data_IF_198223599208
#
_entry.id   IF_198223599208
#
_cell.length_a   1.000
_cell.length_b   1.000
_cell.length_c   1.000
_cell.angle_alpha   90.00
_cell.angle_beta   90.00
_cell.angle_gamma   90.00
#
_symmetry.space_group_name_H-M   'P 1'
#
loop_
_entity.id
_entity.type
_entity.pdbx_description
1 polymer ?
#
# COMPACT_ATOMS: atom_id res chain seq x y z
N UNK A 1 8.15 -53.21 -3.41
CA UNK A 1 9.14 -51.98 -3.36
C UNK A 1 8.27 -51.17 -2.31
N UNK A 2 8.19 -50.63 -0.79
CA UNK A 2 7.36 -49.72 -0.09
C UNK A 2 8.76 -48.35 -0.44
N UNK A 3 8.13 -47.31 -1.07
CA UNK A 3 8.63 -45.75 -1.20
C UNK A 3 8.46 -45.25 0.27
N UNK A 4 10.13 -44.95 0.71
CA UNK A 4 9.94 -44.15 1.95
C UNK A 4 9.41 -42.73 1.74
N UNK A 5 8.90 -42.51 2.62
CA UNK A 5 8.06 -41.04 2.75
C UNK A 5 8.13 -39.87 3.71
N UNK A 6 8.65 -38.97 3.43
CA UNK A 6 9.01 -37.89 4.45
C UNK A 6 8.23 -36.58 4.27
N UNK A 7 7.45 -36.32 5.69
CA UNK A 7 6.60 -35.77 5.94
C UNK A 7 7.20 -34.22 6.48
N UNK A 8 7.28 -33.42 5.99
CA UNK A 8 8.17 -32.12 6.30
C UNK A 8 7.07 -31.08 7.34
N UNK A 9 7.14 -30.48 7.54
CA UNK A 9 6.41 -29.77 8.70
C UNK A 9 7.08 -28.31 9.23
N UNK A 10 6.45 -27.13 9.03
CA UNK A 10 7.14 -26.08 9.56
C UNK A 10 6.75 -25.82 11.09
N UNK A 11 7.69 -25.42 11.53
CA UNK A 11 7.67 -25.38 13.41
C UNK A 11 6.57 -24.42 13.45
N UNK A 12 6.59 -23.31 12.74
CA UNK A 12 5.38 -22.26 13.49
C UNK A 12 4.04 -22.23 11.93
N UNK A 13 3.91 -24.28 11.37
CA UNK A 13 2.67 -23.95 10.59
C UNK A 13 1.70 -24.34 11.61
N UNK A 14 0.28 -23.13 11.26
CA UNK A 14 -0.62 -23.32 11.80
C UNK A 14 -2.11 -24.60 10.92
N UNK A 15 -1.49 -24.60 10.58
CA UNK A 15 -2.36 -25.51 9.47
C UNK A 15 -2.05 -27.52 9.78
N UNK A 16 -0.97 -27.69 9.57
CA UNK A 16 -0.24 -28.76 10.54
C UNK A 16 0.22 -28.93 11.45
N UNK A 17 -0.92 -28.94 12.45
CA UNK A 17 -0.37 -29.04 14.24
C UNK A 17 0.81 -29.88 14.66
N UNK A 18 1.15 -29.93 15.68
CA UNK A 18 2.18 -30.75 15.86
C UNK A 18 1.89 -32.16 16.12
N UNK A 19 0.56 -32.21 16.95
CA UNK A 19 -0.02 -33.68 17.05
C UNK A 19 -0.90 -34.09 15.73
N UNK A 20 -1.04 -33.03 14.69
CA UNK A 20 -1.68 -33.29 13.42
C UNK A 20 -0.35 -34.26 12.97
N UNK A 21 0.33 -33.68 12.55
CA UNK A 21 1.83 -34.22 12.01
C UNK A 21 2.25 -35.57 12.06
N UNK A 22 2.19 -35.71 13.73
CA UNK A 22 2.69 -36.83 14.49
C UNK A 22 1.65 -38.10 14.08
N UNK A 23 0.41 -37.61 14.59
CA UNK A 23 -0.87 -38.56 13.75
C UNK A 23 -0.72 -39.19 12.23
N UNK A 24 -0.57 -38.32 11.48
CA UNK A 24 -0.03 -38.77 9.96
C UNK A 24 0.95 -38.97 9.99
N UNK A 25 1.84 -38.91 10.50
CA UNK A 25 3.34 -39.89 10.46
C UNK A 25 2.97 -41.58 11.00
N UNK A 26 2.10 -41.54 11.47
CA UNK A 26 1.76 -42.81 12.42
C UNK A 26 1.29 -43.91 11.39
N UNK A 27 0.12 -43.67 10.33
CA UNK A 27 -0.61 -43.55 9.82
C UNK A 27 0.15 -44.15 7.98
N UNK A 28 1.39 -43.80 7.93
CA UNK A 28 2.47 -43.69 6.78
C UNK A 28 3.37 -44.66 7.21
N UNK A 29 3.33 -45.71 5.87
CA UNK A 29 4.23 -46.35 6.51
C UNK A 29 5.91 -46.11 5.99
N UNK A 30 6.37 -46.15 6.83
CA UNK A 30 8.08 -45.61 6.34
C UNK A 30 8.15 -44.63 6.63
N UNK A 31 7.51 -43.77 7.10
CA UNK A 31 7.67 -42.18 7.18
C UNK A 31 8.58 -41.41 8.26
N UNK A 32 9.10 -40.52 8.20
CA UNK A 32 9.62 -40.00 9.15
C UNK A 32 9.29 -38.35 8.54
N UNK A 33 9.19 -37.82 9.97
CA UNK A 33 8.62 -36.23 10.05
C UNK A 33 9.78 -35.78 10.57
N UNK A 34 10.18 -34.72 9.82
CA UNK A 34 10.99 -33.34 9.73
C UNK A 34 10.00 -31.93 9.67
N UNK A 35 10.78 -31.47 11.09
CA UNK A 35 10.26 -29.87 11.49
C UNK A 35 11.48 -29.46 11.07
N UNK A 36 10.99 -28.36 10.54
CA UNK A 36 11.99 -26.98 9.47
C UNK A 36 11.58 -25.82 10.73
N UNK A 37 12.60 -25.21 11.34
CA UNK A 37 12.78 -23.95 12.67
C UNK A 37 12.34 -22.71 11.54
N UNK A 38 11.52 -21.91 11.52
CA UNK A 38 11.02 -20.79 11.24
C UNK A 38 10.64 -20.65 10.07
N UNK A 39 10.14 -22.05 9.23
CA UNK A 39 9.47 -22.46 9.00
C UNK A 39 7.70 -22.54 9.09
N UNK A 40 6.66 -21.92 7.94
CA UNK A 40 5.51 -22.34 8.35
C UNK A 40 4.20 -21.69 7.74
N UNK A 41 2.95 -22.45 7.33
CA UNK A 41 2.19 -21.53 7.00
C UNK A 41 1.43 -21.04 8.15
N UNK A 42 1.54 -19.81 7.55
CA UNK A 42 1.22 -18.42 8.48
C UNK A 42 -0.09 -18.28 7.98
N UNK A 43 -1.32 -18.73 8.65
CA UNK A 43 -2.78 -18.85 8.38
C UNK A 43 -3.30 -17.17 8.33
N UNK A 44 -2.66 -16.00 9.69
CA UNK A 44 -2.72 -14.39 9.32
C UNK A 44 -2.08 -13.87 7.95
N UNK A 45 -1.60 -14.43 7.02
CA UNK A 45 -1.18 -14.11 5.29
C UNK A 45 -2.26 -14.45 4.70
N UNK A 46 -3.20 -15.57 5.16
CA UNK A 46 -4.36 -16.12 4.30
C UNK A 46 -5.32 -15.07 4.40
N UNK A 47 -5.32 -14.22 5.51
CA UNK A 47 -6.89 -13.33 5.65
C UNK A 47 -5.56 -11.78 5.57
N UNK A 48 -5.08 -11.08 4.65
CA UNK A 48 -4.62 -9.90 4.36
C UNK A 48 -5.56 -8.97 5.49
N UNK A 49 -4.76 -7.92 6.32
CA UNK A 49 -5.45 -6.93 6.52
C UNK A 49 -5.62 -5.93 5.80
N UNK A 50 -5.09 -5.50 4.33
CA UNK A 50 -4.90 -4.89 3.47
C UNK A 50 -5.12 -5.51 2.25
N UNK A 51 -5.06 -5.35 1.05
CA UNK A 51 -4.75 -5.59 -0.55
C UNK A 51 -4.78 -4.43 -1.26
N UNK A 52 -4.14 -4.77 -2.22
CA UNK A 52 -4.44 -4.38 -3.97
C UNK A 52 -4.71 -5.27 -4.47
N UNK A 53 -6.06 -4.94 -5.31
CA UNK A 53 -7.04 -5.68 -5.98
C UNK A 53 -6.86 -4.94 -7.77
N UNK A 54 -7.58 -5.48 -8.42
CA UNK A 54 -8.04 -5.20 -9.31
C UNK A 54 -9.16 -3.72 -9.55
N UNK A 55 -8.41 -3.35 -10.69
CA UNK A 55 -9.52 -1.77 -10.35
C UNK A 55 -10.76 -2.85 -10.58
N UNK A 56 -12.15 -1.50 -10.17
CA UNK A 56 -13.62 -1.84 -10.47
C UNK A 56 -13.78 -1.68 -12.08
N UNK A 57 -12.82 -0.78 -12.73
CA UNK A 57 -12.92 -0.98 -14.13
C UNK A 57 -12.56 -2.29 -14.86
N UNK A 58 -11.99 -2.81 -14.38
CA UNK A 58 -11.31 -4.10 -14.61
C UNK A 58 -10.08 -4.18 -16.01
N UNK A 59 -9.83 -2.83 -15.95
CA UNK A 59 -9.06 -1.98 -16.97
C UNK A 59 -7.69 -1.40 -16.48
N UNK A 60 -6.80 -1.19 -17.05
CA UNK A 60 -5.48 -0.80 -16.83
C UNK A 60 -5.63 1.08 -16.82
N UNK A 61 -5.25 1.18 -15.86
CA UNK A 61 -5.43 3.12 -15.66
C UNK A 61 -4.36 3.86 -15.71
N UNK A 62 -4.44 4.71 -16.53
CA UNK A 62 -3.03 5.56 -16.58
C UNK A 62 -4.12 7.22 -17.17
N UNK A 63 -3.74 7.57 -16.09
CA UNK A 63 -4.33 8.93 -15.98
C UNK A 63 -3.49 10.06 -14.92
N UNK A 64 -3.78 11.42 -15.09
CA UNK A 64 -3.17 12.45 -14.03
C UNK A 64 -4.03 12.20 -12.85
N UNK A 65 -3.84 11.93 -11.76
CA UNK A 65 -4.73 11.86 -10.56
C UNK A 65 -4.77 12.92 -9.36
N UNK A 66 -5.55 13.88 -9.04
CA UNK A 66 -5.34 14.43 -8.31
C UNK A 66 -5.42 14.08 -7.03
N UNK A 67 -4.22 13.98 -5.92
CA UNK A 67 -4.30 13.64 -4.29
C UNK A 67 -4.58 14.94 -3.60
N UNK A 68 -5.78 14.91 -2.54
CA UNK A 68 -5.54 15.62 -1.28
C UNK A 68 -4.84 15.37 -0.16
N UNK A 69 -3.79 15.89 0.73
CA UNK A 69 -2.78 15.63 1.57
C UNK A 69 -3.88 15.11 2.71
N UNK A 70 -3.99 14.57 3.39
CA UNK A 70 -4.68 14.17 4.61
C UNK A 70 -3.97 14.22 5.99
N UNK A 71 -2.94 13.79 5.74
CA UNK A 71 -2.43 14.00 7.28
C UNK A 71 -1.36 14.97 7.58
N UNK A 72 -1.17 15.23 8.99
CA UNK A 72 -0.86 16.30 9.85
C UNK A 72 -0.06 16.41 10.09
N UNK A 73 1.40 15.48 9.48
CA UNK A 73 2.40 15.96 9.42
C UNK A 73 3.09 14.34 10.38
N UNK A 74 2.44 13.43 10.49
CA UNK A 74 3.02 11.69 10.94
C UNK A 74 4.19 11.23 10.29
N UNK A 75 3.87 11.62 8.56
CA UNK A 75 4.41 10.78 7.66
C UNK A 75 5.54 11.84 7.10
N UNK A 76 7.04 11.16 7.03
CA UNK A 76 8.21 11.91 7.07
C UNK A 76 8.35 12.73 5.35
N UNK A 77 7.53 11.73 4.68
CA UNK A 77 7.68 11.84 2.71
C UNK A 77 6.91 13.26 2.74
N UNK A 78 6.18 13.27 4.04
CA UNK A 78 4.90 15.16 3.35
C UNK A 78 5.35 16.29 4.17
N UNK A 79 6.03 16.46 5.34
CA UNK A 79 6.33 17.02 5.64
C UNK A 79 6.87 18.42 5.21
N UNK A 80 7.04 18.66 4.25
CA UNK A 80 7.16 19.64 3.04
C UNK A 80 5.88 20.24 2.16
N UNK A 81 5.17 19.30 2.50
CA UNK A 81 3.98 19.70 2.15
C UNK A 81 2.76 20.38 2.91
N UNK A 82 1.44 21.36 2.61
CA UNK A 82 0.94 22.40 3.30
C UNK A 82 -0.53 20.87 3.62
N UNK A 83 -0.73 20.64 4.97
CA UNK A 83 -2.42 20.23 5.04
C UNK A 83 -3.75 20.67 4.32
N UNK A 84 -4.07 19.76 3.48
CA UNK A 84 -5.12 20.22 2.68
C UNK A 84 -4.52 20.34 1.40
N UNK A 85 -3.73 20.61 1.02
CA UNK A 85 -2.63 20.71 -0.39
C UNK A 85 -3.11 19.69 -1.69
N UNK A 86 -3.67 20.29 -2.52
CA UNK A 86 -3.90 18.95 -3.90
C UNK A 86 -2.96 18.56 -4.41
N UNK A 87 -2.35 18.02 -4.97
CA UNK A 87 -1.15 17.90 -5.76
C UNK A 87 -1.60 16.46 -6.53
N UNK A 88 -1.08 16.77 -7.96
CA UNK A 88 -0.93 15.68 -8.99
C UNK A 88 -0.22 14.47 -9.35
N UNK A 89 -0.42 13.45 -8.97
CA UNK A 89 0.85 12.32 -9.46
C UNK A 89 -0.32 11.52 -10.71
N UNK A 90 1.10 10.69 -11.34
CA UNK A 90 0.39 9.88 -12.01
C UNK A 90 0.23 8.52 -11.80
N UNK A 91 -1.42 8.39 -11.93
CA UNK A 91 -1.82 6.75 -11.98
C UNK A 91 -1.43 5.73 -12.83
N UNK A 92 -1.15 4.73 -12.68
CA UNK A 92 -0.21 3.88 -13.72
C UNK A 92 -0.56 2.10 -13.19
N UNK A 93 -2.00 1.76 -12.96
CA UNK A 93 -1.90 0.82 -12.56
C UNK A 93 -3.57 -0.31 -13.02
N UNK A 94 -3.41 -1.45 -12.98
CA UNK A 94 -4.39 -2.45 -13.38
C UNK A 94 -5.00 -3.05 -11.87
N UNK A 95 -4.15 -2.80 -10.68
CA UNK A 95 -4.34 -3.51 -9.46
C UNK A 95 -4.16 -2.50 -8.40
N UNK A 96 -4.81 -1.49 -8.48
CA UNK A 96 -4.46 -0.43 -7.50
C UNK A 96 -5.46 0.15 -6.59
N UNK A 97 -6.55 -1.13 -6.48
CA UNK A 97 -7.63 -0.74 -5.59
C UNK A 97 -7.60 -1.40 -4.02
N UNK A 98 -7.06 -0.20 -3.06
CA UNK A 98 -6.82 -0.47 -1.69
C UNK A 98 -8.03 -1.17 -1.30
N UNK A 99 -8.18 -2.11 -0.60
CA UNK A 99 -9.35 -2.92 0.23
C UNK A 99 -8.78 -3.57 1.67
N UNK A 100 -10.23 -3.00 2.39
CA UNK A 100 -9.96 -3.78 3.55
C UNK A 100 -10.84 -4.58 4.08
N UNK A 101 -10.63 -5.41 5.08
CA UNK A 101 -11.79 -6.86 5.12
C UNK A 101 -12.98 -6.38 5.36
N UNK A 102 -14.22 -6.81 5.01
CA UNK A 102 -15.31 -5.79 5.21
C UNK A 102 -16.03 -5.85 6.93
N UNK A 103 -15.62 -7.15 7.53
CA UNK A 103 -15.81 -7.09 9.03
C UNK A 103 -15.25 -6.11 10.00
N UNK A 104 -13.75 -6.19 9.30
CA UNK A 104 -12.99 -4.97 10.02
C UNK A 104 -12.67 -3.91 9.57
N UNK A 105 -13.15 -3.17 8.33
CA UNK A 105 -13.11 -2.08 7.76
C UNK A 105 -13.34 -0.85 9.09
N UNK A 106 -14.67 -0.53 9.40
CA UNK A 106 -14.58 0.30 10.35
C UNK A 106 -13.58 0.66 11.13
N UNK A 107 -13.47 -0.47 11.97
CA UNK A 107 -12.26 -0.70 12.97
C UNK A 107 -11.13 0.09 12.31
N UNK A 108 -10.24 -1.05 10.92
CA UNK A 108 -8.96 -0.14 10.48
C UNK A 108 -9.23 1.05 9.82
N UNK A 109 -10.10 1.34 9.65
CA UNK A 109 -10.69 3.07 9.02
C UNK A 109 -9.90 3.88 10.11
N UNK A 110 -10.77 3.83 11.40
CA UNK A 110 -10.74 4.51 12.78
C UNK A 110 -9.42 4.34 12.88
N UNK A 111 -8.49 3.63 13.38
CA UNK A 111 -6.89 3.46 13.35
C UNK A 111 -6.25 4.10 12.80
N UNK A 112 -6.39 3.92 11.19
CA UNK A 112 -6.08 4.64 10.19
C UNK A 112 -6.05 6.09 10.47
N UNK A 113 -7.16 6.50 10.78
CA UNK A 113 -7.34 8.24 11.02
C UNK A 113 -6.43 8.17 11.87
N UNK A 114 -7.50 7.74 13.65
CA UNK A 114 -6.36 8.71 14.92
C UNK A 114 -5.06 8.34 14.38
N UNK A 115 -4.37 7.46 14.16
CA UNK A 115 -2.46 7.47 13.79
C UNK A 115 -2.49 8.72 13.11
N UNK A 116 -2.86 8.82 11.67
CA UNK A 116 -2.57 10.22 11.13
C UNK A 116 -1.82 9.20 9.72
N UNK A 117 -1.97 7.87 9.57
CA UNK A 117 -1.95 7.35 8.42
C UNK A 117 -2.46 7.17 7.24
N UNK A 118 -3.50 7.67 6.79
CA UNK A 118 -3.87 8.38 5.85
C UNK A 118 -3.21 9.46 5.53
N UNK A 119 -2.46 9.11 4.39
CA UNK A 119 -1.47 10.38 3.48
C UNK A 119 -2.35 11.06 2.41
N UNK A 120 -2.67 10.45 1.23
CA UNK A 120 -3.68 11.18 0.36
C UNK A 120 -4.38 10.29 0.31
N UNK A 121 -5.37 11.70 -0.20
CA UNK A 121 -6.41 10.93 -1.04
C UNK A 121 -7.65 11.21 -2.51
N UNK A 122 -7.98 10.56 -3.25
CA UNK A 122 -8.16 11.21 -4.42
C UNK A 122 -9.22 11.72 -4.18
N UNK A 123 -9.27 13.27 -5.49
CA UNK A 123 -10.16 14.33 -5.35
C UNK A 123 -10.54 14.76 -6.57
N UNK A 124 -11.63 15.13 -6.78
CA UNK A 124 -12.08 15.83 -7.87
C UNK A 124 -11.10 17.14 -8.40
N UNK A 125 -12.06 18.07 -9.54
CA UNK A 125 -11.40 18.91 -9.58
C UNK A 125 -11.46 20.32 -9.18
N UNK A 126 -12.34 19.84 -7.93
CA UNK A 126 -12.67 20.92 -6.92
C UNK A 126 -12.37 20.28 -5.33
N UNK A 127 -11.08 19.65 -4.99
CA UNK A 127 -10.57 19.06 -4.27
C UNK A 127 -11.74 17.94 -3.39
N UNK A 128 -13.08 17.89 -4.06
CA UNK A 128 -13.71 16.85 -3.29
C UNK A 128 -13.41 15.68 -3.27
N UNK A 129 -13.84 15.02 -2.67
CA UNK A 129 -14.00 12.76 -2.88
C UNK A 129 -14.89 13.21 -3.91
N UNK A 130 -14.16 11.96 -4.96
CA UNK A 130 -14.88 11.93 -6.28
C UNK A 130 -14.99 10.35 -6.32
N UNK A 131 -15.46 9.17 -6.79
CA UNK A 131 -15.24 8.05 -7.62
C UNK A 131 -14.77 8.25 -8.75
N UNK A 132 -14.83 7.07 -9.31
CA UNK A 132 -14.34 7.20 -11.06
C UNK A 132 -15.29 8.31 -11.90
N UNK A 133 -14.30 9.11 -12.31
CA UNK A 133 -12.85 9.20 -13.36
C UNK A 133 -11.56 9.40 -12.12
N UNK A 134 -12.00 9.99 -10.90
CA UNK A 134 -11.02 10.66 -10.18
C UNK A 134 -10.29 9.74 -9.22
N UNK A 135 -10.99 8.21 -8.85
CA UNK A 135 -10.75 7.49 -8.36
C UNK A 135 -10.44 6.48 -9.08
N UNK A 136 -9.67 6.08 -9.78
CA UNK A 136 -9.37 5.19 -11.48
C UNK A 136 -9.27 3.96 -10.50
N UNK A 137 -8.97 3.65 -9.70
CA UNK A 137 -9.42 2.23 -9.25
C UNK A 137 -10.40 1.54 -8.54
N UNK A 138 -11.33 2.52 -8.19
CA UNK A 138 -12.53 2.56 -6.68
C UNK A 138 -12.06 2.03 -5.43
N UNK A 139 -10.82 2.56 -5.35
CA UNK A 139 -9.80 2.36 -3.78
C UNK A 139 -11.09 2.67 -3.00
N UNK A 140 -11.15 1.79 -1.82
CA UNK A 140 -12.30 2.64 -0.84
C UNK A 140 -11.48 3.13 0.41
N UNK A 141 -13.02 4.49 0.27
CA UNK A 141 -12.66 5.71 1.46
C UNK A 141 -11.56 6.84 0.54
N UNK A 142 -11.40 6.14 -1.10
CA UNK A 142 -10.55 7.22 -2.28
C UNK A 142 -8.84 6.98 -1.51
N UNK A 143 -8.81 6.15 -0.61
CA UNK A 143 -7.13 6.19 0.00
C UNK A 143 -6.10 5.97 -1.39
N UNK A 144 -5.51 6.46 -1.39
CA UNK A 144 -4.51 6.88 -2.71
C UNK A 144 -3.00 6.13 -1.88
N UNK A 145 -2.72 6.56 -0.51
CA UNK A 145 -1.79 6.38 0.26
C UNK A 145 -1.43 6.41 1.42
N UNK A 146 -0.84 6.02 2.44
CA UNK A 146 -0.52 5.44 3.69
C UNK A 146 0.88 5.65 4.16
N UNK A 147 1.07 5.74 5.58
CA UNK A 147 2.57 5.45 5.80
C UNK A 147 1.84 4.14 7.14
N UNK A 148 3.19 4.46 7.50
CA UNK A 148 3.48 2.96 8.87
C UNK A 148 3.03 4.30 9.80
N UNK A 149 2.97 3.71 11.47
CA UNK A 149 2.72 4.14 12.57
C UNK A 149 3.71 5.05 12.93
N UNK A 150 5.28 5.06 12.60
CA UNK A 150 6.08 5.65 12.45
C UNK A 150 6.54 6.60 11.45
N UNK A 151 5.55 6.62 10.74
CA UNK A 151 6.07 7.77 9.77
C UNK A 151 7.00 7.60 8.46
N UNK A 152 7.93 6.32 8.47
CA UNK A 152 8.87 6.27 8.47
C UNK A 152 8.84 5.26 6.80
N UNK A 153 7.57 4.76 6.72
CA UNK A 153 7.50 4.00 5.72
C UNK A 153 6.27 4.63 5.32
N UNK A 154 6.13 4.68 3.68
CA UNK A 154 5.04 5.43 2.77
C UNK A 154 4.64 4.54 1.69
N UNK A 155 3.86 3.53 1.50
CA UNK A 155 3.06 3.19 0.89
C UNK A 155 2.07 4.11 -0.32
N UNK A 156 2.15 4.24 -1.43
CA UNK A 156 1.75 5.43 -2.65
C UNK A 156 1.20 4.54 -4.21
N UNK A 157 -0.01 4.59 -4.30
CA UNK A 157 -0.01 4.30 -5.17
C UNK A 157 -0.13 4.98 -6.95
N UNK A 158 -0.36 6.10 -6.77
CA UNK A 158 0.52 7.19 -7.46
C UNK A 158 1.78 7.25 -8.07
N UNK A 159 2.04 7.93 -8.82
CA UNK A 159 3.58 7.46 -8.96
C UNK A 159 3.98 9.35 -9.11
N UNK A 160 4.39 9.35 -7.65
CA UNK A 160 4.99 11.02 -7.35
C UNK A 160 6.46 11.55 -8.68
N UNK A 161 7.22 10.06 -8.46
CA UNK A 161 8.37 10.33 -9.46
C UNK A 161 8.02 10.81 -10.79
N UNK A 162 6.79 9.94 -11.49
CA UNK A 162 6.33 10.52 -12.68
C UNK A 162 6.27 11.99 -13.00
N UNK A 163 5.98 13.18 -11.30
CA UNK A 163 5.44 14.10 -11.52
C UNK A 163 6.68 14.62 -10.93
N UNK A 164 8.16 14.59 -11.07
CA UNK A 164 8.92 15.26 -10.17
C UNK A 164 9.55 16.43 -10.75
N UNK A 165 9.65 16.34 -12.41
CA UNK A 165 9.67 17.88 -13.02
C UNK A 165 9.01 18.04 -13.60
N UNK A 166 8.78 19.62 -14.16
CA UNK A 166 7.71 20.31 -14.80
C UNK A 166 7.45 19.69 -16.03
N UNK A 167 8.37 19.38 -16.64
CA UNK A 167 7.94 18.75 -18.28
C UNK A 167 7.63 17.81 -18.48
N UNK A 168 7.34 16.86 -16.82
CA UNK A 168 6.48 15.61 -16.74
C UNK A 168 5.01 15.64 -16.75
N UNK A 169 4.56 16.95 -16.12
CA UNK A 169 3.53 17.24 -15.58
C UNK A 169 2.61 17.11 -16.71
N UNK A 170 1.12 16.38 -16.28
CA UNK A 170 -0.02 16.80 -17.70
C UNK A 170 -0.16 17.78 -18.07
N UNK A 171 -0.34 19.08 -17.21
CA UNK A 171 -0.40 20.46 -17.69
C UNK A 171 0.94 21.33 -18.32
N UNK A 172 2.23 21.05 -18.36
CA UNK A 172 3.23 21.58 -18.56
C UNK A 172 3.17 22.71 -19.26
N UNK A 173 2.49 22.46 -20.68
CA UNK A 173 2.49 23.85 -21.06
C UNK A 173 1.24 24.31 -21.31
N UNK A 174 0.07 24.32 -19.95
CA UNK A 174 -0.85 25.11 -20.56
C UNK A 174 -1.09 25.61 -19.31
N UNK A 175 -0.56 25.60 -18.30
CA UNK A 175 -0.76 26.19 -16.60
C UNK A 175 0.67 27.22 -16.07
N UNK A 176 0.08 28.73 -16.63
CA UNK A 176 0.84 29.47 -16.34
C UNK A 176 1.19 29.73 -14.16
N UNK A 177 2.31 30.35 -13.81
CA UNK A 177 2.34 30.75 -12.32
C UNK A 177 2.90 29.01 -11.98
N UNK A 178 3.31 28.45 -12.07
CA UNK A 178 3.63 26.89 -11.35
C UNK A 178 5.40 27.21 -11.27
N UNK A 179 6.27 26.52 -10.50
CA UNK A 179 7.54 26.18 -10.60
C UNK A 179 8.17 25.75 -11.66
N UNK A 180 9.25 26.32 -12.32
CA UNK A 180 9.45 26.32 -13.51
C UNK A 180 10.21 24.57 -13.94
N UNK A 181 10.64 24.43 -13.24
CA UNK A 181 11.71 23.47 -13.04
C UNK A 181 11.21 21.87 -12.76
N UNK A 182 10.40 22.09 -11.36
CA UNK A 182 10.07 20.96 -10.69
C UNK A 182 8.52 20.83 -10.88
N UNK A 183 7.58 19.46 -11.21
CA UNK A 183 6.36 19.24 -10.63
C UNK A 183 6.12 18.75 -9.14
N UNK A 184 4.83 18.49 -9.21
CA UNK A 184 4.12 18.57 -7.91
C UNK A 184 5.02 17.31 -6.73
N UNK A 185 5.89 16.77 -7.86
CA UNK A 185 6.70 15.51 -7.00
C UNK A 185 7.74 15.39 -6.21
N UNK A 186 7.90 16.51 -6.51
CA UNK A 186 9.39 16.88 -5.62
C UNK A 186 8.99 17.15 -4.08
N UNK A 187 7.71 17.57 -3.53
CA UNK A 187 7.84 18.00 -2.09
C UNK A 187 7.98 16.71 -1.54
N UNK A 188 7.74 15.29 -2.28
CA UNK A 188 8.14 13.83 -1.47
C UNK A 188 9.53 13.87 -1.02
N UNK A 189 10.39 14.22 -2.41
CA UNK A 189 11.71 13.84 -2.41
C UNK A 189 12.51 14.88 -1.56
N UNK A 190 12.03 16.20 -1.88
CA UNK A 190 12.80 16.98 -0.36
C UNK A 190 12.21 16.85 0.70
N UNK A 191 11.27 16.25 0.97
CA UNK A 191 11.26 15.96 2.56
C UNK A 191 11.63 14.77 2.70
N UNK A 192 11.75 13.92 2.31
CA UNK A 192 13.00 12.90 2.00
C UNK A 192 13.94 13.26 2.89
N UNK A 193 15.37 13.75 1.87
CA UNK A 193 15.86 14.31 1.87
C UNK A 193 16.14 15.30 3.26
N UNK A 194 15.36 16.28 3.57
CA UNK A 194 15.57 17.11 5.05
C UNK A 194 15.01 15.88 6.11
N UNK A 195 14.67 14.90 5.83
CA UNK A 195 14.28 14.36 7.36
C UNK A 195 15.57 13.65 7.35
N UNK A 196 16.59 12.91 6.17
CA UNK A 196 17.10 12.17 6.61
C UNK A 196 18.65 13.04 6.98
N UNK A 197 18.99 14.29 6.46
CA UNK A 197 20.17 15.31 6.79
C UNK A 197 19.70 15.64 8.35
N UNK A 198 18.96 15.25 8.51
CA UNK A 198 18.56 16.30 10.43
C UNK A 198 18.59 14.96 11.05
N UNK A 199 19.02 13.53 11.00
CA UNK A 199 19.23 12.80 11.54
C UNK A 199 20.16 12.10 11.45
N UNK A 200 20.85 12.07 10.24
CA UNK A 200 22.03 11.81 10.44
C UNK A 200 23.29 12.46 9.59
#
# INVERSE_FOLDING_TARGET
>A
MRAPVLLVRGAESTLLTPGGAEALASELPDCRLATIPAAGHHAHLDQPEAVLATNDSSHYECRPSRLKLENRGSCVFTRGLKHGQVVTFISAHAEGKFLLPRNREKRMLKELRDNDQIVFRFVDDRGTYAGYPWNPSGTTHNIAALCNRDGNVFGVQPHPERCFFRHLHPDWTRREGGDPVYGDGKGIFESVLRYVEKRF
#
